data_IF_780644126321
#
_entry.id   IF_780644126321
#
_cell.length_a   1.000
_cell.length_b   1.000
_cell.length_c   1.000
_cell.angle_alpha   90.00
_cell.angle_beta   90.00
_cell.angle_gamma   90.00
#
_symmetry.space_group_name_H-M   'P 1'
#
loop_
_entity.id
_entity.type
_entity.pdbx_description
1 polymer ?
#
# COMPACT_ATOMS: atom_id res chain seq x y z
N UNK A 1 3.74 4.38 -12.83
CA UNK A 1 3.59 3.22 -13.87
C UNK A 1 3.17 2.28 -12.64
N UNK A 2 2.55 1.29 -12.86
CA UNK A 2 2.37 0.23 -11.82
C UNK A 2 2.20 -1.00 -12.77
N UNK A 3 2.58 -1.92 -11.94
CA UNK A 3 1.89 -3.71 -11.99
C UNK A 3 0.74 -3.97 -11.39
N UNK A 4 -0.40 -4.40 -12.26
CA UNK A 4 -2.08 -4.13 -12.10
C UNK A 4 -1.96 -5.84 -12.36
N UNK A 5 -2.99 -6.11 -10.92
CA UNK A 5 -3.77 -7.31 -11.23
C UNK A 5 -4.98 -7.19 -11.85
N UNK A 6 -5.12 -8.30 -12.75
CA UNK A 6 -6.26 -8.02 -13.55
C UNK A 6 -7.17 -9.25 -13.72
N UNK A 7 -7.20 -10.20 -12.73
CA UNK A 7 -8.27 -11.51 -12.80
C UNK A 7 -9.40 -10.73 -12.02
N UNK A 8 -9.47 -10.35 -11.30
CA UNK A 8 -10.84 -9.77 -10.78
C UNK A 8 -11.08 -8.12 -10.35
N UNK A 9 -11.60 -7.45 -10.34
CA UNK A 9 -11.79 -5.96 -10.01
C UNK A 9 -13.18 -5.68 -9.48
N UNK A 10 -13.10 -4.25 -8.51
CA UNK A 10 -13.84 -3.70 -7.40
C UNK A 10 -14.54 -3.06 -8.19
N UNK A 11 -15.52 -3.60 -8.73
CA UNK A 11 -16.99 -2.60 -9.65
C UNK A 11 -17.38 -1.42 -9.15
N UNK A 12 -17.73 -1.92 -8.18
CA UNK A 12 -18.47 -0.55 -7.04
C UNK A 12 -17.69 -0.55 -5.77
N UNK A 13 -17.39 0.75 -5.54
CA UNK A 13 -16.61 1.43 -4.33
C UNK A 13 -17.89 1.18 -3.12
N UNK A 14 -16.72 0.60 -1.96
CA UNK A 14 -17.99 0.46 -0.79
C UNK A 14 -18.12 1.85 -0.35
N UNK A 15 -19.58 2.09 0.66
CA UNK A 15 -19.82 3.31 1.18
C UNK A 15 -18.52 3.94 2.12
N UNK A 16 -18.45 5.12 2.19
CA UNK A 16 -16.83 5.94 2.62
C UNK A 16 -15.68 5.75 2.36
N UNK A 17 -15.91 5.21 1.32
CA UNK A 17 -14.66 4.96 0.29
C UNK A 17 -14.46 6.07 -0.49
N UNK A 18 -13.12 6.90 -0.95
CA UNK A 18 -13.29 7.36 -1.97
C UNK A 18 -12.34 6.38 -2.88
N UNK A 19 -12.30 6.91 -4.47
CA UNK A 19 -11.49 6.51 -5.50
C UNK A 19 -10.36 7.37 -5.37
N UNK A 20 -9.30 7.09 -5.09
CA UNK A 20 -7.70 7.92 -5.36
C UNK A 20 -7.19 7.23 -6.63
N UNK A 21 -7.10 6.40 -7.26
CA UNK A 21 -6.65 6.02 -8.67
C UNK A 21 -7.57 5.65 -9.62
N UNK A 22 -7.82 5.25 -10.80
CA UNK A 22 -8.35 4.98 -11.84
C UNK A 22 -7.54 4.38 -12.78
N UNK A 23 -8.02 3.55 -13.77
CA UNK A 23 -7.52 3.29 -15.31
C UNK A 23 -8.24 2.89 -16.28
N UNK A 24 -8.14 3.22 -17.54
CA UNK A 24 -9.65 2.70 -18.84
C UNK A 24 -10.37 1.55 -18.24
N UNK A 25 -9.68 0.10 -17.85
CA UNK A 25 -10.24 -0.63 -17.56
C UNK A 25 -10.76 -0.90 -16.34
N UNK A 26 -9.68 -0.26 -15.19
CA UNK A 26 -10.22 -0.78 -13.80
C UNK A 26 -10.83 0.74 -13.24
N UNK A 27 -12.05 0.84 -13.14
CA UNK A 27 -13.18 1.99 -12.56
C UNK A 27 -12.28 2.46 -11.15
N UNK A 28 -11.29 1.48 -9.85
CA UNK A 28 -11.27 1.62 -9.03
C UNK A 28 -10.30 0.62 -8.65
N UNK A 29 -8.83 1.48 -9.21
CA UNK A 29 -7.62 1.06 -9.27
C UNK A 29 -6.93 0.87 -7.83
N UNK A 30 -7.21 2.61 -7.21
CA UNK A 30 -6.50 2.39 -5.70
C UNK A 30 -7.68 2.83 -5.12
N UNK A 31 -8.34 3.21 -3.81
CA UNK A 31 -9.41 3.75 -3.03
C UNK A 31 -8.97 3.37 -1.52
N UNK A 32 -9.70 4.48 -0.99
CA UNK A 32 -9.29 4.88 0.16
C UNK A 32 -10.21 5.02 1.70
N UNK A 33 -10.19 5.03 2.74
CA UNK A 33 -11.29 5.35 3.74
C UNK A 33 -10.19 5.95 5.10
N UNK A 34 -9.99 7.15 4.89
CA UNK A 34 -9.33 8.50 5.66
C UNK A 34 -9.38 8.07 7.09
N UNK A 35 -10.64 8.10 7.54
CA UNK A 35 -11.66 8.11 8.77
C UNK A 35 -10.69 6.79 9.75
N UNK A 36 -10.94 5.65 8.94
CA UNK A 36 -10.81 4.57 9.35
C UNK A 36 -9.43 3.90 9.26
N UNK A 37 -8.74 4.53 8.16
CA UNK A 37 -7.08 4.13 7.70
C UNK A 37 -7.08 2.79 7.23
N UNK A 38 -8.60 2.88 6.20
CA UNK A 38 -8.24 1.31 5.18
C UNK A 38 -7.88 2.34 3.87
N UNK A 39 -7.10 1.31 3.10
CA UNK A 39 -6.45 2.01 1.85
C UNK A 39 -6.40 0.22 0.96
N UNK A 40 -6.75 0.36 0.27
CA UNK A 40 -6.60 -0.45 -1.13
C UNK A 40 -6.31 -0.20 -2.55
N UNK A 41 -5.47 -1.04 -2.98
CA UNK A 41 -4.82 -0.93 -4.09
C UNK A 41 -4.50 -2.15 -4.88
N UNK A 42 -5.62 -1.98 -6.36
CA UNK A 42 -5.59 -3.15 -6.91
C UNK A 42 -4.44 -3.59 -7.92
N UNK A 43 -3.33 -2.85 -7.66
CA UNK A 43 -1.63 -3.67 -8.09
C UNK A 43 -0.70 -3.78 -7.20
N UNK A 44 0.13 -4.55 -7.57
CA UNK A 44 0.84 -5.31 -6.62
C UNK A 44 2.42 -3.89 -6.23
N UNK A 45 2.33 -3.46 -5.53
CA UNK A 45 3.31 -2.18 -4.76
C UNK A 45 4.68 -2.93 -4.14
N UNK A 46 4.73 -4.02 -4.07
CA UNK A 46 5.94 -4.77 -3.57
C UNK A 46 6.86 -5.17 -4.59
N UNK A 47 6.50 -5.50 -6.24
CA UNK A 47 7.02 -5.54 -7.18
C UNK A 47 7.95 -4.44 -7.66
N UNK A 48 9.65 -4.89 -8.34
CA UNK A 48 9.93 -3.41 -8.89
C UNK A 48 9.61 -2.51 -10.27
N UNK A 49 8.42 -3.83 -11.02
CA UNK A 49 7.73 -2.92 -12.06
C UNK A 49 6.73 -2.07 -11.25
N UNK A 50 6.32 -1.96 -10.22
CA UNK A 50 5.79 -0.93 -9.71
C UNK A 50 6.72 0.57 -9.51
N UNK A 51 6.55 1.54 -10.43
CA UNK A 51 7.02 2.83 -10.24
C UNK A 51 6.72 3.53 -8.73
N UNK A 52 7.47 3.84 -7.86
CA UNK A 52 6.98 4.67 -6.48
C UNK A 52 6.83 3.56 -5.40
N UNK A 53 5.98 1.82 -5.93
CA UNK A 53 5.82 0.97 -4.66
C UNK A 53 6.16 0.68 -3.40
N UNK A 54 8.06 0.88 -3.74
CA UNK A 54 8.45 1.09 -2.18
C UNK A 54 8.24 2.27 -1.86
N UNK A 55 8.02 3.25 -2.44
CA UNK A 55 7.62 4.78 -1.42
C UNK A 55 5.69 4.65 -1.14
N UNK A 56 5.00 3.89 -1.83
CA UNK A 56 3.74 3.46 -1.60
C UNK A 56 4.05 2.80 -0.10
N UNK A 57 4.61 1.73 -0.28
CA UNK A 57 4.74 1.14 1.23
C UNK A 57 5.65 1.63 2.30
N UNK A 58 6.39 2.40 2.45
CA UNK A 58 7.22 3.08 3.24
C UNK A 58 6.03 3.98 3.93
N UNK A 59 5.33 5.12 3.46
CA UNK A 59 4.65 6.27 3.60
C UNK A 59 3.41 5.49 4.27
N UNK A 60 2.88 4.17 3.60
CA UNK A 60 2.17 3.80 4.60
C UNK A 60 2.25 3.00 5.93
N UNK A 61 3.71 2.35 6.20
CA UNK A 61 4.53 1.72 7.11
C UNK A 61 4.48 2.84 8.27
N UNK A 62 4.87 4.15 7.55
CA UNK A 62 5.49 5.54 8.88
C UNK A 62 4.45 7.03 8.76
N UNK A 63 3.72 7.01 7.85
CA UNK A 63 2.92 7.95 8.18
C UNK A 63 1.84 7.36 8.45
N UNK A 64 0.80 6.25 7.70
CA UNK A 64 -0.32 5.99 8.00
C UNK A 64 -0.34 4.79 9.89
N UNK A 65 0.73 3.71 10.04
CA UNK A 65 0.60 3.20 10.88
C UNK A 65 1.66 3.71 12.05
N UNK A 66 2.31 4.57 11.64
CA UNK A 66 2.98 5.64 12.29
C UNK A 66 4.36 4.49 13.63
N UNK A 67 5.01 3.99 12.34
CA UNK A 67 6.38 2.64 12.49
C UNK A 67 7.23 3.79 12.63
N UNK A 68 8.15 3.30 13.43
CA UNK A 68 9.55 4.41 13.73
C UNK A 68 10.61 3.88 13.07
N UNK A 69 11.11 2.62 12.61
CA UNK A 69 11.94 2.31 11.76
C UNK A 69 12.83 1.41 12.58
N UNK A 70 12.69 1.05 13.97
CA UNK A 70 13.65 0.00 15.43
C UNK A 70 14.25 -0.86 14.46
N UNK A 71 13.53 -1.53 13.69
CA UNK A 71 13.29 -3.00 13.16
C UNK A 71 15.02 -3.15 11.88
N UNK A 72 16.14 -2.53 12.61
CA UNK A 72 17.38 -2.67 12.11
C UNK A 72 18.12 -4.34 12.13
N UNK A 73 19.05 -4.26 11.22
CA UNK A 73 20.36 -5.69 11.24
C UNK A 73 21.02 -5.43 12.55
N UNK A 74 21.49 -4.13 13.34
CA UNK A 74 22.26 -3.77 13.95
C UNK A 74 21.52 -4.02 15.57
N UNK A 75 20.08 -3.52 15.46
CA UNK A 75 19.33 -4.01 16.91
C UNK A 75 18.88 -5.15 16.99
N UNK A 76 18.64 -5.42 16.07
CA UNK A 76 18.05 -7.06 16.04
C UNK A 76 19.37 -7.89 16.81
N UNK A 77 20.64 -7.84 16.01
CA UNK A 77 21.99 -8.57 16.60
C UNK A 77 22.27 -8.04 17.79
N UNK A 78 21.88 -7.13 18.33
CA UNK A 78 21.89 -6.78 20.54
C UNK A 78 20.61 -7.81 20.81
N UNK A 79 19.63 -7.48 20.24
CA UNK A 79 18.68 -8.07 21.22
C UNK A 79 18.76 -9.81 20.72
N UNK A 80 19.11 -10.44 19.85
CA UNK A 80 19.82 -11.70 19.55
C UNK A 80 20.67 -12.68 20.38
N UNK A 81 21.49 -11.48 21.15
CA UNK A 81 22.88 -12.27 21.97
C UNK A 81 22.11 -11.93 23.50
N UNK A 82 21.13 -10.84 23.54
CA UNK A 82 20.73 -10.99 25.01
C UNK A 82 20.02 -11.78 25.55
#
# INVERSE_FOLDING_TARGET
VVWMSHVDYVAKVPEGFEIVAHTKDCPVASMQNTERKLYAMQYHAEVLHTEHGKEMLHNFLYEVCGFTGTWTMANYAKSAIE
#
